data_IF_686076519430
#
_entry.id   IF_686076519430
#
_cell.length_a   1.000
_cell.length_b   1.000
_cell.length_c   1.000
_cell.angle_alpha   90.00
_cell.angle_beta   90.00
_cell.angle_gamma   90.00
#
_symmetry.space_group_name_H-M   'P 1'
#
loop_
_entity.id
_entity.type
_entity.pdbx_description
1 polymer ?
#
# COMPACT_ATOMS: atom_id res chain seq x y z
N UNK A 1 9.75 23.37 5.84
CA UNK A 1 10.49 22.35 6.62
C UNK A 1 10.16 22.86 7.89
N UNK A 2 10.44 23.61 8.79
CA UNK A 2 9.98 23.76 9.98
C UNK A 2 8.51 24.01 10.63
N UNK A 3 8.13 24.52 9.88
CA UNK A 3 6.26 24.60 10.32
C UNK A 3 5.86 23.12 10.36
N UNK A 4 6.16 22.77 8.58
CA UNK A 4 5.49 20.75 9.11
C UNK A 4 6.34 19.95 10.04
N UNK A 5 7.58 19.83 10.71
CA UNK A 5 8.17 19.46 12.01
C UNK A 5 7.09 19.73 12.91
N UNK A 6 6.56 21.09 13.27
CA UNK A 6 5.93 21.40 14.18
C UNK A 6 4.80 20.99 14.34
N UNK A 7 4.71 20.83 13.15
CA UNK A 7 3.14 20.17 13.29
C UNK A 7 2.85 18.66 13.30
N UNK A 8 4.03 17.66 13.07
CA UNK A 8 3.87 16.36 13.32
C UNK A 8 4.04 16.35 14.68
N UNK A 9 5.31 16.97 15.50
CA UNK A 9 5.41 16.72 16.55
C UNK A 9 3.86 17.33 17.70
N UNK A 10 3.26 18.29 17.37
CA UNK A 10 2.00 18.48 17.73
C UNK A 10 0.78 16.99 18.19
N UNK A 11 0.86 16.56 16.46
CA UNK A 11 -0.08 15.38 16.21
C UNK A 11 0.25 14.41 17.09
N UNK A 12 1.63 14.27 17.44
CA UNK A 12 1.83 12.89 18.22
C UNK A 12 2.06 13.46 20.10
N UNK A 13 2.07 14.53 20.03
CA UNK A 13 1.84 14.93 21.46
C UNK A 13 -0.30 14.28 21.34
N UNK A 14 -0.95 15.16 20.85
CA UNK A 14 -2.15 15.20 20.92
C UNK A 14 -2.59 13.61 20.69
N UNK A 15 -1.82 12.84 20.30
CA UNK A 15 -2.14 11.56 20.05
C UNK A 15 -1.93 10.95 21.56
N UNK A 16 -0.89 10.77 21.67
CA UNK A 16 -0.41 10.92 23.28
C UNK A 16 -1.26 10.76 24.39
N UNK A 17 -1.29 12.00 24.29
CA UNK A 17 -2.34 12.68 25.18
C UNK A 17 -4.16 11.65 25.15
N UNK A 18 -4.63 11.11 24.30
CA UNK A 18 -5.80 10.66 23.89
C UNK A 18 -5.04 9.60 24.49
N UNK A 19 -4.24 8.67 23.98
CA UNK A 19 -3.87 7.59 24.55
C UNK A 19 -3.83 7.22 25.77
N UNK A 20 -3.29 8.06 26.71
CA UNK A 20 -2.93 8.24 28.54
C UNK A 20 -4.27 8.85 28.58
N UNK A 21 -5.51 9.26 27.98
CA UNK A 21 -6.58 9.25 28.92
C UNK A 21 -7.48 8.25 28.37
N UNK A 22 -7.57 7.46 27.38
CA UNK A 22 -8.67 6.51 26.48
C UNK A 22 -8.21 5.36 26.61
N UNK A 23 -6.77 5.07 26.64
CA UNK A 23 -6.09 3.86 26.10
C UNK A 23 -6.46 2.56 26.70
N UNK A 24 -6.79 2.92 27.74
CA UNK A 24 -6.86 1.36 28.74
C UNK A 24 -8.40 1.04 28.76
N UNK A 25 -9.68 1.85 28.27
CA UNK A 25 -10.91 2.30 28.41
C UNK A 25 -11.67 1.07 27.62
N UNK A 26 -12.16 -0.35 28.24
CA UNK A 26 -12.92 -1.09 27.54
C UNK A 26 -14.31 -0.93 26.89
N UNK A 27 -14.75 0.44 26.98
CA UNK A 27 -15.89 0.80 25.90
C UNK A 27 -15.62 0.62 24.41
N UNK A 28 -16.15 -0.09 23.66
CA UNK A 28 -16.13 -0.65 22.51
C UNK A 28 -15.90 1.29 21.22
N UNK A 29 -16.96 1.75 21.73
CA UNK A 29 -16.29 3.08 20.71
C UNK A 29 -14.92 4.16 20.99
N UNK A 30 -14.62 3.99 22.41
CA UNK A 30 -13.26 4.56 22.70
C UNK A 30 -11.99 3.76 22.48
N UNK A 31 -12.18 1.80 22.36
CA UNK A 31 -11.44 1.39 21.07
C UNK A 31 -11.35 1.51 20.30
N UNK A 32 -12.69 1.68 19.58
CA UNK A 32 -12.44 2.06 18.03
C UNK A 32 -11.88 3.12 17.86
N UNK A 33 -11.84 4.67 18.73
CA UNK A 33 -11.11 5.73 18.36
C UNK A 33 -9.18 5.72 19.21
N UNK A 34 -9.11 4.89 19.91
CA UNK A 34 -8.07 4.14 20.56
C UNK A 34 -6.86 3.83 19.16
N UNK A 35 -7.48 2.52 18.35
CA UNK A 35 -7.30 2.15 17.09
C UNK A 35 -7.03 3.18 16.23
N UNK A 36 -8.15 3.38 15.95
CA UNK A 36 -7.65 4.76 14.70
C UNK A 36 -6.28 5.56 15.29
N UNK A 37 -6.41 6.42 16.35
CA UNK A 37 -5.35 7.33 16.89
C UNK A 37 -4.27 6.60 17.13
N UNK A 38 -3.94 5.25 17.39
CA UNK A 38 -2.51 4.11 17.02
C UNK A 38 -2.26 4.55 15.84
N UNK A 39 -3.01 4.27 14.83
CA UNK A 39 -2.90 4.35 13.18
C UNK A 39 -2.29 5.86 12.57
N UNK A 40 -3.11 6.71 13.22
CA UNK A 40 -2.61 8.16 12.89
C UNK A 40 -1.38 8.38 13.68
N UNK A 41 -1.35 7.87 14.65
CA UNK A 41 0.64 8.24 15.35
C UNK A 41 1.83 7.55 14.80
N UNK A 42 0.93 6.06 14.15
CA UNK A 42 1.73 5.26 13.32
C UNK A 42 2.65 6.43 12.19
N UNK A 43 1.21 6.62 11.16
CA UNK A 43 1.21 7.21 9.76
C UNK A 43 2.48 8.19 10.16
N UNK A 44 2.05 9.06 11.20
CA UNK A 44 3.26 10.64 11.44
C UNK A 44 4.42 10.00 12.04
N UNK A 45 4.69 9.14 12.32
CA UNK A 45 6.25 8.57 12.77
C UNK A 45 6.77 8.25 11.12
N UNK A 46 6.19 7.07 10.36
CA UNK A 46 6.07 6.52 8.65
C UNK A 46 6.79 7.92 7.87
N UNK A 47 6.29 8.92 8.08
CA UNK A 47 6.17 10.57 7.52
C UNK A 47 7.55 11.18 7.44
N UNK A 48 7.80 11.03 9.07
CA UNK A 48 8.99 11.49 9.87
C UNK A 48 9.90 10.54 9.26
N UNK A 49 9.97 9.20 8.71
CA UNK A 49 11.10 8.23 8.69
C UNK A 49 11.47 7.35 9.88
N UNK A 50 10.68 7.45 11.14
CA UNK A 50 10.79 6.72 12.43
C UNK A 50 10.03 5.21 12.06
N UNK A 51 10.55 4.64 11.09
CA UNK A 51 9.99 3.16 10.48
C UNK A 51 9.66 2.28 11.83
N UNK A 52 10.80 2.02 12.75
CA UNK A 52 10.26 1.46 14.31
C UNK A 52 9.47 1.75 15.03
N UNK A 53 9.62 3.14 14.77
CA UNK A 53 8.27 3.70 16.12
C UNK A 53 6.72 3.37 15.39
N UNK A 54 6.69 4.15 13.71
CA UNK A 54 5.44 3.31 12.78
C UNK A 54 5.00 1.97 13.53
N UNK A 55 6.26 1.03 12.97
CA UNK A 55 6.28 -0.49 13.75
C UNK A 55 5.49 -0.96 15.11
N UNK A 56 6.07 0.00 16.15
CA UNK A 56 5.57 -0.08 17.46
C UNK A 56 3.63 0.43 17.47
N UNK A 57 3.59 0.88 16.90
CA UNK A 57 2.40 1.79 16.86
C UNK A 57 1.18 0.93 15.91
N UNK A 58 1.80 0.05 14.58
CA UNK A 58 1.13 -0.90 14.53
C UNK A 58 0.98 -2.36 15.07
N UNK A 59 2.16 -2.71 15.94
CA UNK A 59 2.11 -3.71 17.31
C UNK A 59 0.75 -3.54 18.41
N UNK A 60 0.84 -2.19 18.56
CA UNK A 60 0.09 -2.20 19.37
C UNK A 60 -1.53 -2.06 19.34
N UNK A 61 -1.89 -1.65 17.88
CA UNK A 61 -2.80 -2.30 17.27
C UNK A 61 -3.36 -3.90 17.76
N UNK A 62 -2.40 -4.64 16.90
CA UNK A 62 -2.24 -5.93 16.77
C UNK A 62 -2.85 -6.32 17.96
N UNK A 63 -1.34 -5.87 19.25
CA UNK A 63 -1.82 -6.59 19.94
C UNK A 63 -2.84 -6.62 21.46
N UNK A 64 -3.87 -5.01 21.10
CA UNK A 64 -4.99 -4.79 21.72
C UNK A 64 -5.91 -5.24 21.36
N UNK A 65 -6.28 -5.12 19.57
CA UNK A 65 -7.56 -5.70 19.15
C UNK A 65 -7.29 -6.81 18.18
N UNK A 66 -6.67 -7.67 18.06
CA UNK A 66 -6.03 -8.98 17.36
C UNK A 66 -7.15 -9.86 17.68
N UNK A 67 -7.70 -9.98 18.64
CA UNK A 67 -8.57 -11.29 18.94
C UNK A 67 -10.26 -10.81 19.20
N UNK A 68 -10.67 -9.30 18.46
CA UNK A 68 -11.78 -8.89 19.02
C UNK A 68 -13.00 -9.17 17.63
N UNK A 69 -14.11 -9.94 17.99
CA UNK A 69 -15.09 -9.99 16.45
C UNK A 69 -15.66 -8.76 15.99
N UNK A 70 -15.27 -7.42 17.10
CA UNK A 70 -16.48 -6.47 16.17
C UNK A 70 -15.62 -6.02 14.62
N UNK A 71 -15.98 -5.64 13.83
CA UNK A 71 -15.96 -5.66 12.49
C UNK A 71 -15.14 -4.60 12.25
N UNK A 72 -15.65 -3.19 13.13
CA UNK A 72 -14.87 -2.01 13.09
C UNK A 72 -13.36 -1.94 13.25
N UNK A 73 -12.95 -2.97 14.67
CA UNK A 73 -12.09 -3.44 15.00
C UNK A 73 -11.24 -4.25 14.79
N UNK A 74 -12.07 -5.39 13.64
CA UNK A 74 -11.39 -6.26 12.85
C UNK A 74 -10.79 -5.57 11.48
N UNK A 75 -11.01 -4.56 10.68
CA UNK A 75 -10.98 -3.41 9.72
C UNK A 75 -9.74 -2.75 10.04
N UNK A 76 -9.32 -1.80 11.59
CA UNK A 76 -8.35 -1.37 11.82
C UNK A 76 -7.08 -2.23 11.99
N UNK A 77 -7.04 -3.74 12.38
CA UNK A 77 -6.48 -4.65 12.63
C UNK A 77 -5.70 -4.82 11.11
N UNK A 78 -6.97 -5.04 10.05
CA UNK A 78 -6.44 -5.47 8.44
C UNK A 78 -5.22 -4.18 8.42
N UNK A 79 -5.67 -3.29 8.32
CA UNK A 79 -5.15 -1.72 8.29
C UNK A 79 -3.95 -1.96 8.98
N UNK A 80 -3.59 -2.37 9.93
CA UNK A 80 -2.27 -2.06 10.83
C UNK A 80 -1.60 -3.37 10.20
N UNK A 81 -1.68 -4.26 9.88
CA UNK A 81 -0.90 -5.29 9.20
C UNK A 81 -0.86 -5.03 8.03
N UNK A 82 -1.71 -4.46 6.82
CA UNK A 82 -1.58 -3.82 5.53
C UNK A 82 -0.08 -2.43 5.95
N UNK A 83 -0.58 -1.70 6.60
CA UNK A 83 1.24 -0.72 6.43
C UNK A 83 2.32 -1.20 7.55
N UNK A 84 1.99 -2.08 8.36
CA UNK A 84 3.03 -2.75 9.06
C UNK A 84 3.99 -3.73 7.90
N UNK A 85 3.59 -3.90 7.09
CA UNK A 85 3.92 -5.38 5.82
C UNK A 85 4.43 -4.16 4.92
N UNK A 86 3.78 -2.66 4.57
CA UNK A 86 4.46 -1.74 3.61
C UNK A 86 5.51 -0.91 3.81
N UNK A 87 5.90 -0.79 6.00
CA UNK A 87 7.14 -0.07 6.24
C UNK A 87 7.84 -1.18 6.26
N UNK A 88 7.54 -2.69 6.38
CA UNK A 88 8.55 -3.91 5.92
C UNK A 88 9.21 -3.39 4.54
N UNK A 89 8.59 -3.40 3.91
CA UNK A 89 8.89 -3.31 2.20
C UNK A 89 9.54 -2.19 2.51
N UNK A 90 9.77 -0.73 3.00
CA UNK A 90 10.15 0.53 2.51
C UNK A 90 11.54 -0.35 3.37
N UNK A 91 11.92 -0.72 4.48
CA UNK A 91 12.90 -1.41 5.21
C UNK A 91 13.43 -2.19 4.94
N UNK A 92 13.03 -2.80 3.58
CA UNK A 92 14.03 -3.83 2.39
C UNK A 92 13.67 -5.36 3.43
N UNK A 93 13.03 -5.50 4.16
CA UNK A 93 12.65 -6.59 4.71
C UNK A 93 11.78 -7.14 4.35
N UNK A 94 11.93 -8.56 3.26
CA UNK A 94 10.66 -8.80 2.74
C UNK A 94 10.36 -10.15 3.29
N UNK A 95 10.77 -10.57 4.31
CA UNK A 95 10.08 -11.87 5.07
C UNK A 95 9.33 -11.59 5.80
N UNK A 96 9.80 -10.77 6.75
CA UNK A 96 8.66 -10.04 7.51
C UNK A 96 7.23 -9.26 6.74
N UNK A 97 7.47 -9.35 5.81
CA UNK A 97 6.69 -7.91 5.05
C UNK A 97 6.07 -9.24 4.16
N UNK A 98 6.12 -10.42 4.06
CA UNK A 98 5.22 -11.71 3.27
C UNK A 98 4.50 -12.51 5.03
N UNK A 99 5.00 -12.24 6.11
CA UNK A 99 4.23 -12.66 6.94
C UNK A 99 3.40 -12.11 7.08
N UNK A 100 3.29 -11.01 7.22
CA UNK A 100 2.40 -10.11 7.21
C UNK A 100 1.40 -9.91 6.42
N UNK A 101 1.83 -10.13 5.36
CA UNK A 101 0.58 -11.01 4.09
C UNK A 101 -0.30 -12.19 4.70
N UNK A 102 0.77 -13.07 4.93
CA UNK A 102 -0.18 -14.98 5.68
C UNK A 102 -0.93 -14.22 6.73
N UNK A 103 -0.61 -13.41 7.41
CA UNK A 103 -1.94 -13.29 8.28
C UNK A 103 -2.54 -12.28 8.06
N UNK A 104 -2.71 -11.47 7.02
CA UNK A 104 -3.72 -10.69 7.24
C UNK A 104 -5.09 -11.59 5.71
N UNK A 105 -4.09 -12.35 5.25
CA UNK A 105 -4.72 -13.75 4.43
C UNK A 105 -5.56 -14.39 5.30
N UNK A 106 -5.15 -14.64 6.34
CA UNK A 106 -6.10 -15.48 7.31
C UNK A 106 -6.94 -15.02 7.64
N UNK A 107 -6.98 -13.70 8.44
CA UNK A 107 -8.20 -12.77 8.41
C UNK A 107 -9.05 -12.18 7.82
N UNK A 108 -8.78 -12.44 6.46
CA UNK A 108 -9.50 -12.03 5.26
C UNK A 108 -9.99 -13.21 4.99
N UNK A 109 -10.05 -14.41 5.59
CA UNK A 109 -10.99 -15.51 5.20
C UNK A 109 -12.06 -15.51 6.02
N UNK A 110 -12.03 -14.67 7.42
CA UNK A 110 -13.68 -14.32 8.37
C UNK A 110 -14.11 -12.87 7.52
N UNK A 111 -13.43 -12.43 6.89
CA UNK A 111 -14.35 -11.18 6.60
C UNK A 111 -15.25 -11.82 6.00
N UNK A 112 -16.63 -10.58 5.57
CA UNK A 112 -18.03 -11.27 4.65
C UNK A 112 -16.93 -10.16 3.35
N UNK A 113 -17.97 -11.57 2.21
CA UNK A 113 -17.28 -10.75 1.05
C UNK A 113 -17.70 -9.47 0.84
N UNK A 114 -17.32 -8.43 0.14
CA UNK A 114 -17.69 -7.13 0.17
C UNK A 114 -16.08 -5.86 -0.81
N UNK A 115 -16.40 -4.64 -0.66
CA UNK A 115 -15.51 -4.27 -0.89
C UNK A 115 -14.19 -3.74 -0.58
N UNK A 116 -14.60 -4.14 1.10
CA UNK A 116 -13.55 -3.54 1.99
C UNK A 116 -12.56 -5.17 1.84
N UNK A 117 -13.12 -6.36 2.01
CA UNK A 117 -12.35 -7.73 1.75
C UNK A 117 -11.92 -7.47 0.19
N UNK A 118 -12.29 -7.25 -0.69
CA UNK A 118 -11.30 -7.19 -1.76
C UNK A 118 -10.62 -5.90 -1.96
N UNK A 119 -10.71 -4.98 -1.30
CA UNK A 119 -9.32 -3.54 -1.04
C UNK A 119 -8.59 -4.45 -0.26
N UNK A 120 -9.06 -5.16 1.01
CA UNK A 120 -6.96 -5.56 1.44
C UNK A 120 -6.73 -6.74 1.04
N UNK A 121 -7.16 -7.79 -0.22
CA UNK A 121 -7.22 -8.81 -0.83
C UNK A 121 -6.36 -8.25 -1.92
N UNK A 122 -6.95 -7.38 -2.71
CA UNK A 122 -5.66 -6.61 -3.45
C UNK A 122 -4.50 -5.89 -2.89
N UNK A 123 -5.15 -4.91 -1.83
CA UNK A 123 -3.66 -4.99 -0.77
C UNK A 123 -2.45 -5.87 -0.64
N UNK A 124 -2.53 -6.69 -0.27
CA UNK A 124 -2.14 -7.43 0.30
C UNK A 124 -1.03 -8.41 -0.60
N UNK A 125 -1.84 -8.69 -1.61
CA UNK A 125 -1.12 -9.47 -3.23
C UNK A 125 -0.32 -8.30 -3.79
N UNK A 126 -0.82 -6.72 -3.71
CA UNK A 126 0.74 -5.61 -4.03
C UNK A 126 1.91 -6.35 -2.93
N UNK A 127 1.76 -6.04 -1.87
CA UNK A 127 2.55 -5.91 -0.93
C UNK A 127 3.34 -7.72 -0.98
N UNK A 128 3.14 -8.53 -1.29
CA UNK A 128 3.57 -9.74 -1.50
C UNK A 128 4.46 -9.80 -2.95
N UNK A 129 3.95 -8.87 -3.89
CA UNK A 129 4.54 -8.75 -5.26
C UNK A 129 5.64 -7.51 -4.89
N UNK A 130 5.64 -6.77 -4.51
CA UNK A 130 7.00 -5.87 -3.67
C UNK A 130 7.97 -6.82 -3.21
N UNK A 131 7.51 -7.35 -1.77
CA UNK A 131 8.35 -8.70 -1.23
C UNK A 131 9.28 -9.57 -2.30
N UNK A 132 8.58 -10.01 -2.93
CA UNK A 132 9.18 -10.73 -4.15
C UNK A 132 10.09 -10.22 -5.25
N UNK A 133 9.63 -9.21 -5.09
CA UNK A 133 10.54 -8.23 -6.00
C UNK A 133 12.07 -7.85 -5.34
N UNK A 134 11.75 -8.20 -4.06
CA UNK A 134 12.97 -7.87 -2.83
C UNK A 134 13.27 -8.88 -2.84
N UNK A 135 13.29 -10.08 -2.71
CA UNK A 135 14.15 -11.37 -3.28
C UNK A 135 13.90 -11.68 -4.34
N UNK A 136 14.52 -10.70 -5.42
CA UNK A 136 14.24 -11.12 -6.68
C UNK A 136 13.54 -12.13 -7.21
N UNK A 137 12.85 -12.86 -6.68
CA UNK A 137 11.72 -13.27 -7.47
C UNK A 137 10.61 -13.13 -8.33
N UNK A 138 11.16 -12.53 -9.49
CA UNK A 138 10.49 -11.58 -10.52
C UNK A 138 9.23 -12.73 -11.28
N UNK A 139 9.63 -13.89 -11.37
CA UNK A 139 8.56 -14.40 -11.95
C UNK A 139 7.32 -14.50 -10.92
N UNK A 140 7.68 -15.01 -9.71
CA UNK A 140 6.42 -14.94 -8.51
C UNK A 140 5.73 -13.75 -8.23
N UNK A 141 6.90 -13.15 -8.24
CA UNK A 141 5.81 -11.29 -8.21
C UNK A 141 4.98 -10.98 -9.43
N UNK A 142 5.43 -11.27 -10.39
CA UNK A 142 4.45 -11.19 -11.93
C UNK A 142 3.18 -12.07 -11.70
N UNK A 143 3.04 -13.49 -11.16
CA UNK A 143 2.12 -14.13 -10.91
C UNK A 143 1.53 -13.65 -9.74
N UNK A 144 2.08 -13.28 -8.59
CA UNK A 144 1.05 -12.48 -7.51
C UNK A 144 0.63 -10.75 -8.11
N UNK A 145 1.23 -10.20 -8.61
CA UNK A 145 0.73 -9.21 -9.62
C UNK A 145 -0.98 -9.88 -10.55
N UNK A 146 -0.46 -10.67 -11.14
CA UNK A 146 -1.66 -11.08 -12.18
C UNK A 146 -2.59 -11.42 -11.25
N UNK A 147 -2.78 -12.28 -10.43
CA UNK A 147 -3.59 -12.51 -8.87
C UNK A 147 -4.13 -11.25 -8.56
N UNK A 148 -3.56 -10.30 -8.13
CA UNK A 148 -3.88 -9.11 -7.68
C UNK A 148 -5.22 -8.50 -8.46
N UNK A 149 -4.48 -8.38 -9.45
CA UNK A 149 -5.40 -7.60 -10.86
C UNK A 149 -6.96 -7.96 -11.04
N UNK A 150 -6.37 -9.02 -10.58
CA UNK A 150 -7.51 -10.07 -10.72
C UNK A 150 -8.75 -9.74 -9.61
N UNK A 151 -8.28 -9.22 -8.60
CA UNK A 151 -9.47 -8.82 -7.51
C UNK A 151 -9.54 -7.62 -7.41
N UNK A 152 -8.54 -6.73 -8.39
CA UNK A 152 -8.21 -5.33 -8.13
C UNK A 152 -9.94 -4.83 -8.55
N UNK A 153 -10.66 -3.92 -7.89
CA UNK A 153 -11.78 -3.28 -7.82
C UNK A 153 -11.46 -1.76 -7.90
N UNK A 154 -11.81 -1.07 -9.30
CA UNK A 154 -11.18 0.21 -9.77
C UNK A 154 -11.72 1.76 -8.64
N UNK A 155 -11.24 1.52 -8.06
CA UNK A 155 -12.09 3.13 -7.34
C UNK A 155 -10.95 4.34 -6.64
N UNK A 156 -11.06 5.36 -6.21
CA UNK A 156 -10.29 6.11 -6.41
C UNK A 156 -9.17 5.90 -5.61
N UNK A 157 -8.96 5.46 -4.64
CA UNK A 157 -8.16 4.94 -3.71
C UNK A 157 -7.49 3.62 -4.53
N UNK A 158 -7.67 2.85 -4.99
CA UNK A 158 -7.26 1.71 -5.39
C UNK A 158 -6.45 2.06 -6.59
N UNK A 159 -6.90 3.02 -7.64
CA UNK A 159 -6.46 3.24 -8.76
C UNK A 159 -5.26 4.54 -8.45
N UNK A 160 -4.96 5.09 -7.27
CA UNK A 160 -4.40 5.76 -6.73
C UNK A 160 -2.99 4.63 -6.41
N UNK A 161 -3.30 4.14 -5.71
CA UNK A 161 -2.18 2.76 -5.20
C UNK A 161 -1.40 2.33 -6.50
N UNK A 162 -2.57 1.93 -7.41
CA UNK A 162 -2.11 1.22 -8.78
C UNK A 162 -0.62 1.89 -9.30
N UNK A 163 -1.25 3.80 -9.96
CA UNK A 163 -0.56 4.49 -10.66
C UNK A 163 0.58 4.72 -9.73
N UNK A 164 1.03 4.15 -8.75
CA UNK A 164 1.85 3.88 -7.72
C UNK A 164 3.07 3.33 -7.89
N UNK A 165 2.80 1.88 -7.73
CA UNK A 165 3.20 0.74 -7.99
C UNK A 165 3.86 0.39 -8.88
N UNK A 166 3.53 1.03 -10.05
CA UNK A 166 3.41 -0.01 -11.50
C UNK A 166 4.77 0.79 -11.90
N UNK A 167 5.09 2.20 -11.55
CA UNK A 167 6.56 3.04 -11.34
C UNK A 167 7.81 1.82 -10.75
N UNK A 168 7.31 1.62 -9.50
CA UNK A 168 8.55 0.82 -8.71
C UNK A 168 8.40 -0.34 -9.09
N UNK A 169 7.19 -1.55 -9.70
CA UNK A 169 7.72 -2.57 -10.32
C UNK A 169 8.73 -2.51 -11.81
N UNK A 170 8.62 -1.47 -12.36
CA UNK A 170 9.45 -1.27 -13.65
C UNK A 170 10.62 -0.86 -12.61
N UNK A 171 10.88 -0.02 -12.11
CA UNK A 171 12.49 0.40 -11.75
C UNK A 171 13.04 -0.74 -10.85
N UNK A 172 12.08 -1.88 -9.90
CA UNK A 172 12.81 -3.09 -9.49
C UNK A 172 13.15 -4.33 -10.60
N UNK A 173 12.81 -3.72 -12.22
CA UNK A 173 13.31 -4.68 -12.82
C UNK A 173 12.25 -5.38 -13.49
N UNK A 174 11.06 -5.11 -13.30
CA UNK A 174 9.26 -5.36 -13.72
C UNK A 174 9.56 -5.71 -14.84
N UNK A 175 9.20 -6.77 -16.03
CA UNK A 175 8.86 -6.46 -17.86
C UNK A 175 7.69 -5.61 -17.60
N UNK A 176 7.75 -4.43 -18.46
CA UNK A 176 7.11 -3.43 -19.25
C UNK A 176 5.83 -4.36 -19.84
N UNK A 177 6.54 -5.02 -20.56
CA UNK A 177 5.12 -5.93 -21.34
C UNK A 177 4.36 -6.78 -20.76
N UNK A 178 4.87 -7.32 -19.56
CA UNK A 178 4.10 -8.41 -18.64
C UNK A 178 2.68 -7.58 -17.85
N UNK A 179 3.53 -6.31 -17.80
CA UNK A 179 2.53 -5.72 -16.86
C UNK A 179 1.74 -4.93 -18.10
N UNK A 180 1.62 -4.95 -19.27
CA UNK A 180 1.30 -3.88 -19.78
C UNK A 180 -0.11 -5.02 -20.12
N UNK A 181 0.16 -6.25 -20.58
CA UNK A 181 -0.42 -7.71 -20.74
C UNK A 181 -1.28 -7.86 -19.48
N UNK A 182 -1.07 -7.87 -18.47
CA UNK A 182 -1.73 -8.33 -16.99
C UNK A 182 -3.02 -6.86 -16.78
N UNK A 183 -2.98 -5.37 -17.51
CA UNK A 183 -3.50 -4.52 -17.29
C UNK A 183 -4.32 -4.30 -18.16
N UNK A 184 -4.22 -5.01 -19.22
CA UNK A 184 -4.89 -4.97 -20.88
C UNK A 184 -6.24 -6.09 -20.38
N UNK A 185 -5.60 -7.25 -19.76
CA UNK A 185 -6.52 -8.49 -19.79
C UNK A 185 -7.66 -8.13 -19.70
N UNK A 186 -8.23 -7.33 -18.46
CA UNK A 186 -10.19 -6.60 -18.08
C UNK A 186 -10.34 -4.94 -18.86
N UNK A 187 -11.00 -5.30 -20.29
CA UNK A 187 -11.52 -4.00 -20.69
C UNK A 187 -11.90 -3.07 -19.65
N UNK A 188 -12.55 -3.03 -18.94
CA UNK A 188 -13.69 -2.55 -17.83
C UNK A 188 -12.42 -1.48 -16.79
N UNK A 189 -11.50 -2.36 -16.18
CA UNK A 189 -10.20 -1.78 -15.32
C UNK A 189 -9.92 -1.37 -16.58
N UNK A 190 -9.28 -1.65 -17.41
CA UNK A 190 -8.09 -1.03 -18.37
C UNK A 190 -8.63 0.44 -18.78
N UNK A 191 -9.90 0.66 -18.77
CA UNK A 191 -10.39 2.22 -19.25
C UNK A 191 -9.82 3.30 -18.22
N UNK A 192 -9.85 2.63 -16.94
CA UNK A 192 -8.97 3.95 -15.90
C UNK A 192 -7.64 3.79 -15.65
N UNK A 193 -6.98 3.20 -16.45
CA UNK A 193 -5.89 2.79 -16.43
C UNK A 193 -5.09 2.81 -18.17
N UNK A 194 -5.92 3.80 -18.71
CA UNK A 194 -5.46 4.17 -20.29
C UNK A 194 -4.10 5.29 -20.07
N UNK A 195 -3.84 5.89 -19.00
CA UNK A 195 -2.23 7.01 -19.17
C UNK A 195 -1.71 5.97 -18.49
N UNK A 196 -1.45 5.09 -17.86
CA UNK A 196 -0.42 4.14 -17.22
C UNK A 196 -0.33 3.08 -18.31
N UNK A 197 -1.19 2.30 -19.22
CA UNK A 197 -0.42 1.72 -19.91
C UNK A 197 0.06 2.09 -21.35
N UNK A 198 -0.25 3.55 -21.67
CA UNK A 198 0.67 4.28 -22.54
C UNK A 198 1.30 4.66 -22.18
N UNK A 199 2.18 4.68 -20.77
CA UNK A 199 3.18 5.45 -20.66
C UNK A 199 4.07 3.67 -20.19
N UNK A 200 3.39 2.78 -20.20
CA UNK A 200 4.43 1.67 -20.70
C UNK A 200 4.77 1.44 -21.61
N UNK A 201 3.67 0.94 -22.59
CA UNK A 201 4.08 0.95 -23.71
C UNK A 201 5.22 1.90 -24.80
N UNK A 202 5.17 3.05 -24.52
CA UNK A 202 6.07 4.27 -24.40
C UNK A 202 7.36 3.77 -24.17
N UNK A 203 7.18 3.59 -22.50
CA UNK A 203 8.45 2.98 -22.07
C UNK A 203 9.44 1.59 -22.82
N UNK A 204 8.50 0.79 -23.65
CA UNK A 204 8.66 -0.39 -24.20
C UNK A 204 9.20 -0.28 -26.03
N UNK A 205 9.26 1.48 -25.95
CA UNK A 205 9.71 1.88 -27.47
C UNK A 205 8.95 1.89 -28.87
N UNK A 206 7.67 1.22 -28.28
CA UNK A 206 6.30 2.23 -28.84
C UNK A 206 5.86 3.41 -28.93
N UNK A 207 6.09 3.83 -30.09
CA UNK A 207 5.18 5.03 -30.58
C UNK A 207 3.20 5.23 -30.36
N UNK A 208 3.07 5.82 -29.27
CA UNK A 208 1.67 5.45 -28.99
C UNK A 208 0.66 6.83 -29.71
N UNK A 209 -0.18 6.96 -30.37
CA UNK A 209 -1.02 7.82 -30.65
C UNK A 209 -2.55 7.76 -29.45
N UNK A 210 -2.68 8.65 -28.81
CA UNK A 210 -3.43 9.28 -27.48
C UNK A 210 -3.75 10.57 -27.68
N UNK A 211 -5.20 11.11 -26.89
CA UNK A 211 -5.46 12.01 -26.71
C UNK A 211 -4.30 13.08 -25.88
N UNK A 212 -4.19 14.50 -25.98
CA UNK A 212 -3.53 14.72 -25.55
C UNK A 212 -3.26 14.65 -24.12
N UNK A 213 -4.42 14.82 -23.22
CA UNK A 213 -4.17 14.88 -21.57
C UNK A 213 -3.91 13.64 -21.12
N UNK A 214 -4.42 12.32 -21.90
CA UNK A 214 -3.80 11.14 -21.54
C UNK A 214 -2.38 10.87 -21.49
N UNK A 215 -1.51 11.36 -22.74
CA UNK A 215 0.32 12.00 -23.14
C UNK A 215 0.72 12.75 -22.22
N UNK A 216 -0.17 13.48 -21.45
CA UNK A 216 0.43 14.24 -20.34
C UNK A 216 0.67 13.53 -19.47
N UNK A 217 -0.45 12.92 -19.01
CA UNK A 217 -0.68 12.02 -17.91
C UNK A 217 0.64 11.14 -17.88
N UNK A 218 0.53 10.25 -18.86
CA UNK A 218 1.61 9.02 -19.17
C UNK A 218 3.23 9.93 -19.16
N UNK A 219 3.40 10.99 -19.37
CA UNK A 219 4.43 11.51 -19.41
C UNK A 219 4.95 11.37 -17.67
N UNK A 220 4.38 11.96 -17.27
CA UNK A 220 4.36 12.07 -15.52
C UNK A 220 4.59 10.78 -14.51
N UNK A 221 3.98 9.68 -15.38
CA UNK A 221 4.19 8.19 -14.99
C UNK A 221 5.59 7.99 -15.86
N UNK A 222 5.94 7.87 -16.58
CA UNK A 222 7.41 7.92 -16.97
C UNK A 222 8.81 8.72 -16.76
N UNK A 223 8.42 10.06 -15.98
CA UNK A 223 8.81 10.60 -15.57
C UNK A 223 9.25 10.03 -14.04
N UNK A 224 8.21 9.58 -13.33
CA UNK A 224 8.25 8.99 -11.91
C UNK A 224 8.95 7.37 -12.07
N UNK A 225 8.89 6.65 -13.34
CA UNK A 225 9.69 5.49 -13.90
C UNK A 225 11.03 5.75 -13.46
N UNK A 226 11.47 6.62 -14.51
CA UNK A 226 12.85 6.96 -14.64
C UNK A 226 13.51 7.75 -13.65
N UNK A 227 12.91 8.38 -12.62
CA UNK A 227 13.35 8.90 -11.22
C UNK A 227 13.79 7.46 -10.25
N UNK A 228 12.40 6.83 -9.86
CA UNK A 228 13.12 5.31 -8.98
C UNK A 228 13.99 4.54 -9.48
N UNK A 229 14.21 4.54 -11.03
CA UNK A 229 15.26 3.63 -11.59
C UNK A 229 16.39 4.31 -11.28
N UNK A 230 16.70 5.28 -10.96
CA UNK A 230 17.91 6.79 -10.66
C UNK A 230 18.34 6.23 -9.29
N UNK A 231 17.13 6.18 -8.33
CA UNK A 231 17.13 6.09 -6.97
C UNK A 231 17.76 4.75 -6.02
N UNK A 232 17.31 3.40 -7.04
CA UNK A 232 18.24 2.65 -6.63
C UNK A 232 17.50 1.85 -5.05
N UNK A 233 16.28 2.22 -4.91
CA UNK A 233 15.34 1.67 -3.72
C UNK A 233 14.42 1.77 -3.10
N UNK A 234 12.91 1.42 -3.28
CA UNK A 234 11.93 1.96 -3.20
C UNK A 234 12.12 3.09 -1.41
N UNK A 235 11.78 4.43 -2.57
CA UNK A 235 11.75 5.38 -1.45
C UNK A 235 10.53 5.44 -0.87
N UNK A 236 10.26 5.68 0.34
CA UNK A 236 8.62 5.92 0.95
C UNK A 236 8.44 7.09 1.07
N UNK A 237 7.29 7.62 0.44
CA UNK A 237 6.52 8.96 -0.10
C UNK A 237 5.21 9.11 1.46
#
# INVERSE_FOLDING_TARGET
MQGQRGEFEAAIEACDEILSRFGSNDEYNLQVAVAWVLFLKGTVHEQRGEFEAAIEACDEILSRFSSSDEYNLQDQVAWALFRKGMIQIQMSRAEEALHMCEELERRLGTFPAGDVKACFEWRTMYVRTLALMIQKKRRSAMDAFRSAYAAFLPNDDTMHEMLWLVPELIATGASAHDLVEILSSDKTKAKGLVPLIVALLQHTGKAIRAPVEVLEVAADIRERIEARAAQGTPVAS
#
